data_IF_893916542865
#
_entry.id   IF_893916542865
#
_cell.length_a   1.000
_cell.length_b   1.000
_cell.length_c   1.000
_cell.angle_alpha   90.00
_cell.angle_beta   90.00
_cell.angle_gamma   90.00
#
_symmetry.space_group_name_H-M   'P 1'
#
loop_
_entity.id
_entity.type
_entity.pdbx_description
1 polymer ?
#
# COMPACT_ATOMS: atom_id res chain seq x y z
N UNK A 1 -12.05 33.95 -0.89
CA UNK A 1 -10.72 33.67 -0.08
C UNK A 1 -10.57 32.57 -0.78
N UNK A 2 -9.36 33.04 -0.77
CA UNK A 2 -7.70 31.76 -1.09
C UNK A 2 -8.06 30.25 -0.13
N UNK A 3 -8.62 29.12 -0.60
CA UNK A 3 -8.19 28.08 0.21
C UNK A 3 -6.92 27.98 0.46
N UNK A 4 -6.42 27.34 1.97
CA UNK A 4 -5.31 27.04 2.55
C UNK A 4 -4.64 26.29 1.36
N UNK A 5 -3.29 26.48 1.52
CA UNK A 5 -2.26 25.47 1.11
C UNK A 5 -1.92 24.23 2.28
N UNK A 6 -1.65 22.89 1.63
CA UNK A 6 -1.28 22.29 3.10
C UNK A 6 0.18 21.28 2.14
N UNK A 7 1.05 21.10 2.48
CA UNK A 7 2.24 20.68 2.51
C UNK A 7 2.17 19.33 3.21
N UNK A 8 2.14 17.81 2.51
CA UNK A 8 1.98 16.56 3.30
C UNK A 8 3.66 16.33 2.88
N UNK A 9 4.66 15.73 3.72
CA UNK A 9 5.55 15.12 4.22
C UNK A 9 5.58 14.02 4.52
N UNK A 10 5.63 12.78 3.79
CA UNK A 10 5.67 11.49 4.36
C UNK A 10 5.61 10.10 3.13
N UNK A 11 5.78 9.35 3.57
CA UNK A 11 5.85 7.99 2.66
C UNK A 11 4.91 8.04 1.36
N UNK A 12 5.65 7.47 0.04
CA UNK A 12 4.82 7.44 -0.76
C UNK A 12 5.67 5.77 -1.70
N UNK A 13 4.64 5.10 -2.00
CA UNK A 13 4.67 3.69 -1.89
C UNK A 13 4.22 2.93 -3.20
N UNK A 14 4.71 1.87 -3.39
CA UNK A 14 3.70 1.46 -4.47
C UNK A 14 3.43 -0.15 -3.67
N UNK A 15 2.11 -0.52 -3.43
CA UNK A 15 1.96 -1.72 -2.41
C UNK A 15 1.47 -2.61 -3.73
N UNK A 16 2.29 -3.72 -2.98
CA UNK A 16 2.61 -4.91 -3.95
C UNK A 16 1.57 -5.99 -2.98
N UNK A 17 0.12 -6.42 -3.29
CA UNK A 17 -1.07 -6.80 -2.53
C UNK A 17 -0.93 -8.55 -3.48
N UNK A 18 -1.00 -9.29 -2.67
CA UNK A 18 -1.05 -10.89 -2.90
C UNK A 18 -2.11 -11.30 -2.10
N UNK A 19 -2.72 -12.03 -2.38
CA UNK A 19 -4.40 -12.70 -1.76
C UNK A 19 -4.13 -14.19 -2.47
N UNK A 20 -3.85 -14.45 -0.45
CA UNK A 20 -3.90 -16.30 -0.41
C UNK A 20 -4.53 -16.76 0.51
N UNK A 21 -5.03 -17.92 0.71
CA UNK A 21 -6.14 -18.44 1.67
C UNK A 21 -5.66 -18.29 2.93
N UNK A 22 -4.30 -18.06 3.81
CA UNK A 22 -3.80 -18.06 4.96
C UNK A 22 -2.09 -17.40 5.00
N UNK A 23 -1.62 -16.89 6.19
CA UNK A 23 -0.23 -16.49 6.03
C UNK A 23 0.99 -17.61 6.21
N UNK A 24 1.71 -17.40 5.54
CA UNK A 24 3.03 -18.61 5.49
C UNK A 24 3.76 -19.15 6.33
N UNK A 25 3.36 -19.96 7.36
CA UNK A 25 4.76 -20.45 8.20
C UNK A 25 6.15 -20.42 7.72
N UNK A 26 7.07 -19.77 8.70
CA UNK A 26 8.55 -20.06 8.73
C UNK A 26 8.83 -21.13 7.56
N UNK A 27 9.68 -20.96 6.11
CA UNK A 27 10.19 -21.48 5.64
C UNK A 27 9.00 -22.08 4.71
N UNK A 28 7.74 -21.83 4.67
CA UNK A 28 6.72 -22.46 3.90
C UNK A 28 6.72 -21.53 2.30
N UNK A 29 6.97 -22.49 1.67
CA UNK A 29 6.17 -21.75 0.21
C UNK A 29 4.96 -22.02 -0.30
N UNK A 30 3.75 -21.16 -0.01
CA UNK A 30 2.76 -21.13 -0.68
C UNK A 30 1.83 -20.63 -2.28
N UNK A 31 1.38 -21.28 -2.90
CA UNK A 31 0.77 -20.85 -3.93
C UNK A 31 -0.29 -19.35 -3.76
N UNK A 32 0.50 -18.66 -4.80
CA UNK A 32 -0.51 -17.25 -4.50
C UNK A 32 -1.74 -17.04 -5.09
N UNK A 33 -2.60 -16.18 -4.84
CA UNK A 33 -4.32 -16.16 -5.40
C UNK A 33 -3.64 -14.92 -6.66
N UNK A 34 -5.04 -13.97 -6.24
CA UNK A 34 -4.91 -13.17 -7.22
C UNK A 34 -3.77 -11.77 -6.74
N UNK A 35 -2.78 -11.03 -7.86
CA UNK A 35 -2.25 -10.36 -7.54
C UNK A 35 -2.90 -8.79 -8.21
N UNK A 36 -2.13 -7.87 -6.97
CA UNK A 36 -2.88 -6.56 -7.62
C UNK A 36 -1.60 -5.66 -7.20
N UNK A 37 -1.30 -4.10 -8.11
CA UNK A 37 -0.80 -3.26 -7.72
C UNK A 37 -1.20 -2.10 -7.38
N UNK A 38 -1.61 -0.93 -6.26
CA UNK A 38 -2.10 0.09 -5.93
C UNK A 38 -0.52 0.82 -5.45
N UNK A 39 -1.37 2.44 -5.58
CA UNK A 39 -0.57 3.64 -5.26
C UNK A 39 -1.10 3.76 -3.79
N UNK A 40 0.09 3.37 -2.44
CA UNK A 40 0.32 3.50 -1.24
C UNK A 40 1.00 4.48 -0.33
N UNK A 41 1.72 4.32 0.35
CA UNK A 41 2.66 4.85 1.58
C UNK A 41 1.68 5.87 2.41
N UNK A 42 1.79 6.33 3.40
CA UNK A 42 0.99 6.88 4.73
C UNK A 42 1.02 8.43 3.73
N UNK A 43 1.88 9.19 3.92
CA UNK A 43 2.14 10.46 3.25
C UNK A 43 1.04 11.00 1.97
N UNK A 44 1.42 9.73 1.09
CA UNK A 44 0.67 9.79 -0.28
C UNK A 44 -1.10 9.83 -0.01
N UNK A 45 -1.36 8.60 0.82
CA UNK A 45 -2.76 8.10 1.43
C UNK A 45 -3.46 9.80 2.17
N UNK A 46 -2.54 10.13 2.78
CA UNK A 46 -2.95 11.59 3.58
C UNK A 46 -3.01 12.77 2.59
N UNK A 47 -2.28 12.86 1.41
CA UNK A 47 -2.50 13.81 0.51
C UNK A 47 -3.76 13.69 -0.35
N UNK A 48 -4.41 12.93 -0.81
CA UNK A 48 -5.13 12.73 -1.53
C UNK A 48 -6.16 12.89 -0.81
#
# INVERSE_FOLDING_TARGET
MTKPSILVVGSSNTDMIIKVQRIPQPGETILGGEFALAAGGKGANQAV
#
